data_IF_154528435642
#
_entry.id   IF_154528435642
#
_cell.length_a   1.000
_cell.length_b   1.000
_cell.length_c   1.000
_cell.angle_alpha   90.00
_cell.angle_beta   90.00
_cell.angle_gamma   90.00
#
_symmetry.space_group_name_H-M   'P 1'
#
loop_
_entity.id
_entity.type
_entity.pdbx_description
1 polymer ?
#
# COMPACT_ATOMS: atom_id res chain seq x y z
N UNK A 1 -3.17 3.37 7.77
CA UNK A 1 -3.23 4.12 8.89
C UNK A 1 -4.32 4.58 9.18
N UNK A 2 -5.30 5.52 8.90
CA UNK A 2 -7.01 5.87 9.39
C UNK A 2 -7.96 5.00 9.37
N UNK A 3 -7.71 4.07 8.37
CA UNK A 3 -8.58 2.85 8.29
C UNK A 3 -8.93 1.71 9.54
N UNK A 4 -7.59 1.63 9.90
CA UNK A 4 -7.39 0.71 11.53
C UNK A 4 -7.99 1.62 12.40
N UNK A 5 -7.89 3.36 12.58
CA UNK A 5 -8.04 3.83 13.57
C UNK A 5 -9.55 4.02 14.08
N UNK A 6 -9.88 4.45 12.85
CA UNK A 6 -11.89 3.94 12.78
C UNK A 6 -12.03 2.64 13.61
N UNK A 7 -11.77 1.59 13.38
CA UNK A 7 -12.43 0.50 13.57
C UNK A 7 -11.32 0.07 15.17
N UNK A 8 -10.63 0.51 15.46
CA UNK A 8 -9.86 0.55 16.85
C UNK A 8 -10.06 1.77 17.66
N UNK A 9 -10.62 2.60 17.31
CA UNK A 9 -11.52 3.97 18.43
C UNK A 9 -12.95 3.64 18.19
N UNK A 10 -13.71 2.99 17.60
CA UNK A 10 -15.14 2.36 17.79
C UNK A 10 -15.49 3.80 17.01
N UNK A 11 -15.13 4.57 15.99
CA UNK A 11 -15.85 5.70 15.56
C UNK A 11 -16.91 5.81 14.12
N UNK A 12 -17.45 6.48 14.45
CA UNK A 12 -18.75 6.65 13.02
C UNK A 12 -18.09 6.56 11.87
N UNK A 13 -17.05 7.36 11.80
CA UNK A 13 -16.20 7.68 10.64
C UNK A 13 -14.90 8.09 10.69
N UNK A 14 -14.48 8.16 9.20
CA UNK A 14 -12.74 9.20 9.39
C UNK A 14 -12.95 9.82 8.29
N UNK A 15 -12.17 10.89 8.58
CA UNK A 15 -11.66 11.50 6.96
C UNK A 15 -10.14 11.58 6.74
N UNK A 16 -10.07 11.40 5.80
CA UNK A 16 -8.08 11.71 5.53
C UNK A 16 -8.12 12.53 4.46
N UNK A 17 -7.50 13.85 4.49
CA UNK A 17 -7.71 14.94 3.96
C UNK A 17 -6.07 14.81 3.43
N UNK A 18 -6.07 14.68 1.61
CA UNK A 18 -5.49 14.15 0.59
C UNK A 18 -5.54 14.40 -0.73
N UNK A 19 -4.28 14.72 -1.22
CA UNK A 19 -4.34 14.90 -2.60
C UNK A 19 -3.84 13.66 -3.13
N UNK A 20 -3.82 12.44 -2.49
CA UNK A 20 -2.77 11.34 -2.82
C UNK A 20 -1.43 11.94 -3.66
N UNK A 21 -1.46 11.48 -4.67
CA UNK A 21 0.06 11.15 -5.52
C UNK A 21 -0.29 12.30 -6.50
N UNK A 22 -1.68 13.09 -6.59
CA UNK A 22 -1.21 14.19 -7.57
C UNK A 22 -0.88 15.32 -6.70
N UNK A 23 -0.09 16.47 -7.95
CA UNK A 23 0.55 17.41 -7.59
C UNK A 23 0.05 18.55 -6.51
N UNK A 24 1.11 19.50 -5.88
CA UNK A 24 0.47 20.23 -4.90
C UNK A 24 -0.52 21.06 -4.97
N UNK A 25 -1.31 21.02 -6.37
CA UNK A 25 -2.57 22.48 -6.56
C UNK A 25 -3.86 21.54 -6.52
N UNK A 26 -3.52 20.22 -6.22
CA UNK A 26 -4.76 19.63 -5.89
C UNK A 26 -5.16 19.30 -4.46
N UNK A 27 -6.37 19.28 -4.45
CA UNK A 27 -6.84 19.22 -2.44
C UNK A 27 -7.93 17.91 -2.90
N UNK A 28 -7.88 17.42 -1.88
CA UNK A 28 -9.13 16.53 -1.58
C UNK A 28 -9.39 15.71 -0.45
N UNK A 29 -10.58 14.84 -0.41
CA UNK A 29 -10.62 13.79 0.75
C UNK A 29 -10.92 12.62 0.72
N UNK A 30 -10.98 11.60 1.36
CA UNK A 30 -11.63 10.07 1.73
C UNK A 30 -12.48 10.33 2.55
N UNK A 31 -13.75 9.53 2.96
CA UNK A 31 -14.41 9.26 3.96
C UNK A 31 -14.50 7.68 3.92
N UNK A 32 -14.55 7.39 5.31
CA UNK A 32 -14.22 5.96 5.96
C UNK A 32 -15.46 5.81 6.91
N UNK A 33 -16.35 4.60 6.43
CA UNK A 33 -17.49 4.38 7.21
C UNK A 33 -16.70 3.26 8.57
N UNK A 34 -17.75 3.11 9.69
CA UNK A 34 -17.28 2.53 11.13
C UNK A 34 -16.72 1.45 10.99
N UNK A 35 -16.65 0.85 9.74
CA UNK A 35 -16.07 -0.47 9.27
C UNK A 35 -14.94 -0.45 8.48
N UNK A 36 -14.41 1.19 8.74
CA UNK A 36 -12.75 0.86 7.91
C UNK A 36 -12.55 1.13 6.84
N UNK A 37 -13.65 1.03 5.73
CA UNK A 37 -13.89 0.87 4.26
C UNK A 37 -14.24 2.39 4.07
N UNK A 38 -13.88 2.60 2.70
CA UNK A 38 -14.55 4.06 1.93
C UNK A 38 -16.08 3.65 1.44
N UNK A 39 -16.48 4.92 1.39
CA UNK A 39 -17.92 4.78 1.67
C UNK A 39 -18.32 4.31 0.70
N UNK A 40 -19.14 3.54 0.47
CA UNK A 40 -20.13 2.60 -1.25
C UNK A 40 -20.70 4.32 -1.64
N UNK A 41 -21.23 3.45 -2.96
CA UNK A 41 -21.83 4.65 -3.72
C UNK A 41 -23.03 5.19 -3.35
N UNK A 42 -23.60 4.12 -2.88
CA UNK A 42 -24.84 4.41 -1.94
C UNK A 42 -25.35 5.54 -0.67
N UNK A 43 -24.03 5.76 0.08
CA UNK A 43 -23.55 6.07 1.18
C UNK A 43 -23.03 7.27 0.70
N UNK A 44 -22.33 7.32 -0.03
CA UNK A 44 -22.01 8.61 -0.48
C UNK A 44 -22.93 9.39 -0.66
N UNK A 45 -23.55 8.91 -1.81
CA UNK A 45 -24.95 9.44 -2.51
C UNK A 45 -25.97 10.29 -1.10
N UNK A 46 -26.05 9.46 -0.42
CA UNK A 46 -26.75 9.91 0.96
C UNK A 46 -25.91 10.81 1.72
N UNK A 47 -24.46 11.35 2.14
CA UNK A 47 -24.48 12.34 2.22
C UNK A 47 -24.03 13.23 1.51
N UNK A 48 -23.89 13.34 -0.04
CA UNK A 48 -23.77 14.47 -0.53
C UNK A 48 -25.31 15.05 -0.77
N UNK A 49 -26.63 14.73 -0.35
CA UNK A 49 -27.86 14.92 -0.39
C UNK A 49 -27.89 15.74 0.98
N UNK A 50 -27.17 15.33 2.07
CA UNK A 50 -27.53 15.73 3.10
C UNK A 50 -26.39 17.30 3.34
N UNK A 51 -25.42 16.95 2.52
CA UNK A 51 -24.54 18.53 2.52
C UNK A 51 -25.59 19.66 1.59
N UNK A 52 -25.88 18.47 0.36
CA UNK A 52 -26.88 19.68 -0.37
C UNK A 52 -28.11 20.68 0.56
N UNK A 53 -28.74 19.59 1.59
CA UNK A 53 -29.56 20.27 1.93
C UNK A 53 -29.43 20.80 3.69
N UNK A 54 -28.16 20.80 3.73
CA UNK A 54 -27.63 21.74 5.23
C UNK A 54 -27.20 22.69 4.20
N UNK A 55 -27.68 23.84 3.41
CA UNK A 55 -27.09 25.28 2.99
C UNK A 55 -26.14 26.25 2.98
N UNK A 56 -25.10 25.24 3.10
CA UNK A 56 -23.47 25.03 2.45
C UNK A 56 -22.81 25.73 3.48
N UNK A 57 -22.00 26.73 3.75
CA UNK A 57 -21.10 27.41 4.81
C UNK A 57 -21.95 27.93 5.84
N UNK A 58 -23.07 28.66 5.87
CA UNK A 58 -23.45 29.50 6.31
C UNK A 58 -24.46 28.99 7.50
N UNK A 59 -24.64 27.29 7.29
CA UNK A 59 -25.02 26.33 8.02
C UNK A 59 -24.61 25.70 9.11
N UNK A 60 -23.18 26.09 9.13
CA UNK A 60 -22.24 25.55 9.52
C UNK A 60 -22.15 25.68 11.84
N UNK A 61 -22.35 25.35 12.28
CA UNK A 61 -22.01 25.48 13.70
C UNK A 61 -20.04 25.26 14.06
N UNK A 62 -19.72 25.94 14.08
CA UNK A 62 -17.82 26.34 14.49
C UNK A 62 -17.66 26.11 15.79
N UNK A 63 -16.62 25.98 16.28
CA UNK A 63 -16.12 26.04 18.05
C UNK A 63 -14.43 26.50 17.26
N UNK A 64 -13.91 27.13 18.53
CA UNK A 64 -12.72 27.49 18.26
C UNK A 64 -11.82 25.99 18.85
N UNK A 65 -10.32 25.57 18.49
CA UNK A 65 -10.26 24.42 18.89
C UNK A 65 -9.71 24.07 20.83
N UNK A 66 -9.80 24.92 21.13
CA UNK A 66 -9.54 25.13 22.57
C UNK A 66 -10.74 25.12 23.45
N UNK A 67 -12.24 25.25 23.05
CA UNK A 67 -13.04 25.26 23.31
C UNK A 67 -13.48 23.93 23.28
N UNK A 68 -13.20 23.33 22.00
CA UNK A 68 -13.22 21.73 21.96
C UNK A 68 -12.59 20.98 22.69
N UNK A 69 -11.59 21.35 22.82
CA UNK A 69 -10.33 20.37 24.30
C UNK A 69 -11.68 20.62 25.23
N UNK A 70 -11.45 21.56 26.07
CA UNK A 70 -12.09 22.13 27.22
C UNK A 70 -12.86 21.13 27.28
N UNK A 71 -14.11 20.79 26.71
CA UNK A 71 -15.28 20.56 26.34
C UNK A 71 -15.17 18.91 26.28
N UNK A 72 -14.04 18.72 25.95
CA UNK A 72 -13.23 16.84 25.77
C UNK A 72 -14.26 16.22 24.36
N UNK A 73 -14.08 17.38 23.55
CA UNK A 73 -14.97 17.14 21.95
C UNK A 73 -13.94 16.80 20.79
N UNK A 74 -12.48 17.37 21.43
CA UNK A 74 -11.47 16.99 20.54
C UNK A 74 -10.59 16.33 21.49
N UNK A 75 -10.09 15.34 20.61
CA UNK A 75 -9.37 14.29 21.53
C UNK A 75 -7.86 14.40 20.31
N UNK A 76 -6.56 14.57 20.26
CA UNK A 76 -5.58 13.96 19.50
C UNK A 76 -4.63 12.61 20.27
N UNK A 77 -4.98 11.71 18.84
CA UNK A 77 -4.46 10.42 19.06
C UNK A 77 -2.87 10.78 18.80
N UNK A 78 -2.33 9.63 19.06
CA UNK A 78 -1.18 9.94 19.00
C UNK A 78 -0.23 8.41 18.91
N UNK A 79 1.01 7.59 19.80
CA UNK A 79 1.64 6.92 19.74
C UNK A 79 1.48 5.47 20.32
N UNK A 80 0.39 5.49 21.12
CA UNK A 80 -0.39 4.58 21.74
C UNK A 80 -1.17 3.50 20.22
N UNK A 81 -2.23 4.52 19.39
CA UNK A 81 -2.73 3.79 18.41
C UNK A 81 -1.84 3.68 17.34
N UNK A 82 -0.65 4.01 17.08
CA UNK A 82 0.53 3.93 15.90
C UNK A 82 0.98 2.41 16.22
N UNK A 83 1.34 2.86 17.50
CA UNK A 83 2.35 1.11 18.35
C UNK A 83 1.29 0.35 17.96
N UNK A 84 -0.26 -0.08 18.16
CA UNK A 84 -0.71 -0.93 18.15
C UNK A 84 -0.84 -1.37 16.08
N UNK A 85 -1.12 -0.87 15.78
CA UNK A 85 -0.90 -0.76 14.22
C UNK A 85 0.39 -1.82 13.41
N UNK A 86 1.41 -1.01 14.24
CA UNK A 86 2.70 -1.03 14.08
C UNK A 86 3.01 -2.97 14.31
N UNK A 87 2.23 -3.41 15.73
CA UNK A 87 2.05 -5.01 15.93
C UNK A 87 1.52 -5.53 15.13
N UNK A 88 0.05 -4.42 14.52
CA UNK A 88 -0.50 -5.11 13.71
C UNK A 88 0.58 -6.07 12.46
N UNK A 89 0.74 -4.50 12.01
CA UNK A 89 1.59 -4.97 10.76
C UNK A 89 2.93 -6.12 11.01
N UNK A 90 3.47 -6.10 11.73
CA UNK A 90 4.66 -7.26 11.89
C UNK A 90 3.71 -8.62 12.63
N UNK A 91 2.78 -8.93 12.74
CA UNK A 91 1.80 -10.11 12.76
C UNK A 91 1.62 -10.50 11.40
N UNK A 92 1.87 -9.98 10.20
CA UNK A 92 1.67 -10.13 9.34
C UNK A 92 2.78 -10.21 8.64
N UNK A 93 3.81 -10.61 8.68
CA UNK A 93 5.64 -11.07 8.56
C UNK A 93 5.38 -12.71 8.75
N UNK A 94 5.37 -13.15 7.43
CA UNK A 94 5.41 -14.43 7.18
C UNK A 94 6.39 -15.24 7.69
N UNK A 95 7.65 -15.16 7.96
CA UNK A 95 9.01 -15.58 8.54
C UNK A 95 9.60 -14.42 8.94
N UNK A 96 9.79 -14.62 10.46
CA UNK A 96 10.12 -13.28 11.28
C UNK A 96 11.73 -13.80 11.96
N UNK A 97 12.07 -14.89 11.65
CA UNK A 97 13.46 -15.41 11.61
C UNK A 97 14.16 -15.19 10.48
N UNK A 98 13.40 -15.13 9.26
CA UNK A 98 14.10 -15.24 7.90
C UNK A 98 14.32 -13.78 7.77
N UNK A 99 13.58 -13.20 8.28
CA UNK A 99 13.33 -11.35 8.12
C UNK A 99 14.60 -11.13 9.13
N UNK A 100 14.70 -11.50 10.10
CA UNK A 100 15.77 -10.64 11.07
C UNK A 100 16.62 -11.32 10.78
N UNK A 101 16.94 -12.36 10.00
CA UNK A 101 18.50 -13.09 9.33
C UNK A 101 19.05 -12.39 8.12
N UNK A 102 18.03 -12.56 7.44
CA UNK A 102 18.55 -11.61 5.82
C UNK A 102 18.67 -9.92 5.87
N UNK A 103 17.10 -9.69 6.54
CA UNK A 103 17.40 -8.23 6.63
C UNK A 103 18.53 -7.48 7.36
N UNK A 104 19.61 -7.82 8.10
CA UNK A 104 20.43 -7.22 8.50
C UNK A 104 21.46 -6.89 7.18
N UNK A 105 21.53 -8.69 6.39
CA UNK A 105 22.00 -7.91 5.27
C UNK A 105 21.92 -7.09 4.14
N UNK A 106 20.69 -6.99 4.17
CA UNK A 106 19.79 -6.28 3.07
C UNK A 106 19.83 -4.63 3.05
N UNK A 107 20.32 -4.36 2.11
CA UNK A 107 20.16 -2.48 2.07
C UNK A 107 19.37 -2.01 1.14
N UNK A 108 18.75 -1.15 2.03
CA UNK A 108 17.39 -0.42 1.48
C UNK A 108 17.13 0.93 1.85
N UNK A 109 16.96 1.27 0.52
CA UNK A 109 17.08 2.59 0.38
C UNK A 109 15.13 2.87 0.51
N UNK A 110 14.48 3.60 1.33
CA UNK A 110 13.78 4.40 1.16
C UNK A 110 13.61 5.67 1.05
N UNK A 111 11.91 5.68 0.34
CA UNK A 111 11.89 7.39 0.23
C UNK A 111 10.26 7.83 0.56
N UNK A 112 10.15 8.41 1.45
CA UNK A 112 8.63 8.36 1.32
C UNK A 112 7.68 9.61 0.84
N UNK A 113 8.87 9.98 0.19
CA UNK A 113 8.12 10.95 -0.64
C UNK A 113 7.49 12.51 -0.37
N UNK A 114 8.24 12.90 0.51
CA UNK A 114 7.88 14.06 1.50
C UNK A 114 6.47 13.56 2.52
N UNK A 115 6.28 12.11 2.10
CA UNK A 115 4.99 11.61 2.67
C UNK A 115 4.98 11.29 4.35
N UNK A 116 3.69 10.51 4.88
CA UNK A 116 3.34 10.19 6.25
C UNK A 116 3.96 8.85 6.50
N UNK A 117 4.67 8.29 5.28
CA UNK A 117 5.03 6.71 5.48
C UNK A 117 6.21 6.75 6.44
N UNK A 118 6.67 7.51 6.44
CA UNK A 118 8.15 7.86 6.82
C UNK A 118 8.57 7.00 8.05
N UNK A 119 7.59 7.44 9.07
CA UNK A 119 7.78 7.08 10.46
C UNK A 119 7.42 5.64 10.80
N UNK A 120 6.04 5.27 10.02
CA UNK A 120 6.03 3.99 10.03
C UNK A 120 6.58 2.74 9.33
N UNK A 121 6.82 3.01 7.90
CA UNK A 121 7.64 1.91 7.35
C UNK A 121 8.75 2.05 7.99
N UNK A 122 9.91 2.86 7.93
CA UNK A 122 10.91 2.71 8.64
C UNK A 122 10.86 2.07 10.69
N UNK A 123 9.47 2.26 11.05
CA UNK A 123 9.55 1.72 12.36
C UNK A 123 9.20 0.36 12.11
N UNK A 124 8.59 0.18 11.31
CA UNK A 124 8.56 -1.65 11.16
C UNK A 124 9.08 -2.18 10.74
N UNK A 125 10.39 -1.87 9.81
CA UNK A 125 11.47 -2.86 9.32
C UNK A 125 12.53 -2.55 10.07
N UNK A 126 12.55 -1.66 11.15
CA UNK A 126 13.73 -1.88 11.79
C UNK A 126 13.45 -2.68 12.91
N UNK A 127 12.23 -2.79 13.43
CA UNK A 127 11.40 -3.56 14.53
C UNK A 127 11.58 -5.36 14.06
N UNK A 128 11.23 -5.22 12.58
CA UNK A 128 11.70 -6.90 12.19
C UNK A 128 13.12 -6.81 11.72
N UNK A 129 14.06 -6.21 12.44
CA UNK A 129 15.60 -6.84 11.79
C UNK A 129 16.35 -6.32 10.66
N UNK A 130 15.34 -5.67 9.48
CA UNK A 130 16.43 -4.86 8.68
C UNK A 130 16.95 -3.57 9.35
N UNK A 131 18.77 -3.69 9.39
CA UNK A 131 19.25 -2.94 9.77
C UNK A 131 19.65 -1.58 8.77
N UNK A 132 20.02 -1.94 7.55
CA UNK A 132 20.60 -0.85 7.13
C UNK A 132 19.32 -0.42 5.83
N UNK A 133 18.31 0.17 6.49
CA UNK A 133 17.37 1.18 5.70
C UNK A 133 17.24 2.35 6.04
N UNK A 134 18.37 3.40 4.76
CA UNK A 134 18.37 4.30 4.39
C UNK A 134 17.30 4.97 3.92
N UNK A 135 17.11 6.54 4.05
CA UNK A 135 15.96 7.47 3.32
C UNK A 135 16.82 8.10 2.65
N UNK A 136 16.12 8.43 1.91
CA UNK A 136 16.15 9.57 0.82
C UNK A 136 16.42 10.82 1.58
N UNK A 137 17.32 11.88 2.03
CA UNK A 137 17.44 12.94 2.73
C UNK A 137 16.38 14.08 2.03
N UNK A 138 16.15 14.06 1.38
CA UNK A 138 15.82 15.69 0.47
C UNK A 138 13.97 15.06 0.58
N UNK A 139 13.82 14.20 0.84
CA UNK A 139 11.95 13.57 0.65
C UNK A 139 11.79 13.32 1.91
N UNK A 140 12.54 13.10 2.53
CA UNK A 140 12.40 12.61 4.03
C UNK A 140 11.30 13.36 5.16
N UNK A 141 11.13 14.41 5.31
CA UNK A 141 10.36 15.14 5.83
C UNK A 141 9.31 15.46 4.90
N UNK A 142 7.90 15.78 5.63
CA UNK A 142 6.88 15.98 4.70
C UNK A 142 6.73 17.54 4.62
N UNK A 143 6.91 17.98 2.98
CA UNK A 143 6.65 18.77 2.45
C UNK A 143 5.57 19.35 1.41
N UNK A 144 4.46 19.57 1.96
CA UNK A 144 2.57 19.81 0.88
C UNK A 144 3.84 20.77 -0.78
N UNK A 145 4.73 21.19 -1.14
CA UNK A 145 5.32 22.13 -2.04
C UNK A 145 5.97 20.71 -2.94
N UNK A 146 6.09 19.80 -2.49
CA UNK A 146 6.94 18.16 -3.14
C UNK A 146 8.40 18.83 -4.19
N UNK A 147 8.87 19.75 -3.70
CA UNK A 147 10.30 20.07 -3.99
C UNK A 147 10.77 19.80 -5.02
N UNK A 148 11.13 18.25 -4.78
CA UNK A 148 12.07 17.32 -5.59
C UNK A 148 11.35 16.87 -6.46
N UNK A 149 10.26 16.80 -6.53
CA UNK A 149 9.04 15.87 -7.76
C UNK A 149 7.81 16.77 -8.06
N UNK A 150 7.62 16.76 -9.37
CA UNK A 150 6.47 17.09 -9.98
C UNK A 150 5.15 16.35 -9.47
N UNK A 151 5.49 14.62 -9.84
CA UNK A 151 4.07 14.12 -9.16
C UNK A 151 4.78 13.36 -7.94
N UNK A 152 4.35 13.62 -7.24
CA UNK A 152 4.94 12.43 -6.13
C UNK A 152 4.01 11.24 -5.82
N UNK A 153 4.10 10.15 -6.94
CA UNK A 153 3.66 9.39 -7.57
C UNK A 153 4.80 7.80 -7.43
N UNK A 154 4.87 6.96 -6.60
CA UNK A 154 5.49 6.06 -6.89
C UNK A 154 5.82 5.20 -8.17
N UNK A 155 4.78 5.21 -9.05
CA UNK A 155 4.64 4.72 -10.43
C UNK A 155 5.51 5.82 -11.38
N UNK A 156 5.99 7.15 -11.21
CA UNK A 156 7.08 7.83 -11.95
C UNK A 156 8.24 7.64 -11.73
N UNK A 157 9.19 7.50 -12.73
CA UNK A 157 10.60 7.45 -12.60
C UNK A 157 11.15 8.45 -11.96
N UNK A 158 10.42 9.56 -12.24
CA UNK A 158 11.31 10.61 -12.09
C UNK A 158 11.45 10.83 -10.38
N UNK A 159 10.17 10.15 -9.67
CA UNK A 159 10.10 10.02 -8.06
C UNK A 159 11.41 9.28 -7.61
N UNK A 160 11.70 8.22 -8.24
CA UNK A 160 12.77 7.86 -7.58
C UNK A 160 14.04 8.24 -8.03
N UNK A 161 14.61 9.27 -8.92
CA UNK A 161 15.96 9.65 -9.56
C UNK A 161 16.90 9.79 -7.93
N UNK A 162 16.46 10.47 -6.47
CA UNK A 162 17.21 10.59 -5.66
C UNK A 162 17.49 9.68 -5.02
N UNK A 163 16.32 8.45 -4.95
CA UNK A 163 16.48 7.18 -4.12
C UNK A 163 17.84 6.41 -5.05
N UNK A 164 17.53 6.68 -6.56
CA UNK A 164 18.61 5.43 -7.46
C UNK A 164 19.82 6.02 -7.27
N UNK A 165 20.37 7.49 -7.61
CA UNK A 165 21.38 7.71 -6.94
C UNK A 165 22.14 7.40 -6.09
N UNK A 166 21.76 7.69 -4.78
CA UNK A 166 21.81 7.20 -3.68
C UNK A 166 22.01 5.77 -3.47
N UNK A 167 21.06 4.69 -3.99
CA UNK A 167 21.38 3.17 -4.08
C UNK A 167 22.71 3.13 -5.27
N UNK A 168 22.66 3.32 -6.21
CA UNK A 168 24.57 3.55 -6.70
C UNK A 168 25.42 3.62 -6.26
N UNK A 169 25.43 5.07 -5.17
CA UNK A 169 26.71 5.39 -4.26
C UNK A 169 26.56 4.56 -3.22
N UNK A 170 25.84 4.02 -2.85
CA UNK A 170 25.61 3.03 -1.68
C UNK A 170 25.41 1.31 -1.91
N UNK A 171 25.39 0.85 -3.05
CA UNK A 171 25.58 -0.36 -3.36
C UNK A 171 24.17 -0.70 -3.43
N UNK A 172 23.12 -0.62 -2.91
CA UNK A 172 21.62 -0.72 -2.28
C UNK A 172 20.88 -2.36 -2.97
N UNK A 173 20.55 -2.71 -2.73
CA UNK A 173 20.11 -4.04 -2.78
C UNK A 173 18.11 -3.74 -3.76
N UNK A 174 17.72 -3.15 -3.03
CA UNK A 174 16.28 -2.47 -3.00
C UNK A 174 15.84 -1.01 -2.76
N UNK A 175 14.98 -0.54 -3.70
CA UNK A 175 14.19 0.67 -3.44
C UNK A 175 13.27 0.60 -3.28
N UNK A 176 12.48 1.39 -2.33
CA UNK A 176 10.86 1.56 -1.85
C UNK A 176 10.86 3.05 -1.77
N UNK A 177 9.86 3.17 -2.38
CA UNK A 177 9.42 4.38 -2.42
C UNK A 177 7.78 4.85 -2.20
N UNK A 178 7.24 5.02 -1.11
CA UNK A 178 5.35 4.98 -1.01
C UNK A 178 4.88 6.90 -1.14
N UNK A 179 3.68 6.73 -1.97
CA UNK A 179 3.16 8.24 -1.84
C UNK A 179 2.46 8.82 -0.87
N UNK A 180 2.21 10.34 -0.72
CA UNK A 180 2.03 10.81 0.34
C UNK A 180 1.40 10.54 1.52
N UNK A 181 -0.32 9.84 0.73
CA UNK A 181 -0.85 9.41 2.46
C UNK A 181 -0.77 7.99 2.41
N UNK A 182 0.77 7.19 1.87
CA UNK A 182 1.04 5.68 2.42
C UNK A 182 0.20 4.92 1.88
N UNK A 183 -0.67 4.45 0.62
CA UNK A 183 -1.51 3.62 0.45
C UNK A 183 -0.90 2.79 -1.34
N UNK A 184 0.54 3.67 -1.71
CA UNK A 184 1.06 3.29 -2.63
C UNK A 184 2.65 2.70 -2.41
N UNK A 185 2.87 2.00 -2.88
CA UNK A 185 4.51 1.65 -2.94
C UNK A 185 5.17 1.06 -3.98
N UNK A 186 6.10 2.00 -4.68
CA UNK A 186 7.08 1.73 -5.67
C UNK A 186 8.25 1.00 -5.76
N UNK A 187 8.60 0.15 -6.17
CA UNK A 187 9.60 -0.90 -5.68
C UNK A 187 10.52 -0.96 -7.39
N UNK A 188 12.05 -0.70 -6.60
CA UNK A 188 13.03 -0.58 -7.67
C UNK A 188 14.16 -1.65 -7.54
N UNK A 189 14.68 -2.70 -8.33
CA UNK A 189 15.56 -3.59 -8.16
C UNK A 189 16.78 -3.65 -9.03
N UNK A 190 17.46 -4.23 -8.97
CA UNK A 190 19.10 -3.89 -9.64
C UNK A 190 18.96 -5.07 -10.36
N UNK A 191 18.89 -5.03 -11.98
CA UNK A 191 18.42 -6.49 -12.88
C UNK A 191 20.20 -6.39 -12.99
N UNK A 192 20.08 -8.00 -14.10
CA UNK A 192 21.63 -8.47 -14.37
C UNK A 192 22.93 -7.64 -14.80
N UNK A 193 22.71 -6.94 -15.63
CA UNK A 193 23.33 -5.45 -16.04
C UNK A 193 23.86 -4.54 -14.94
N UNK A 194 22.98 -4.65 -13.53
CA UNK A 194 23.64 -3.84 -12.29
C UNK A 194 22.85 -2.33 -12.56
N UNK A 195 21.69 -2.47 -13.09
CA UNK A 195 21.22 -0.86 -13.75
C UNK A 195 19.46 -1.20 -12.69
N UNK A 196 19.82 -0.54 -12.21
CA UNK A 196 18.41 -0.34 -11.44
C UNK A 196 17.03 0.26 -12.08
N UNK A 197 15.88 -0.70 -12.17
CA UNK A 197 14.57 -0.58 -12.85
C UNK A 197 13.74 -0.90 -12.15
N UNK A 198 12.60 -0.38 -11.94
CA UNK A 198 11.16 0.06 -11.43
C UNK A 198 10.31 -1.13 -12.23
N UNK A 199 9.68 -1.55 -11.28
CA UNK A 199 8.78 -3.04 -11.27
C UNK A 199 7.37 -2.40 -11.58
N UNK A 200 6.56 -2.80 -12.49
CA UNK A 200 5.13 -2.09 -12.55
C UNK A 200 4.73 -2.86 -11.56
N UNK A 201 3.23 -2.49 -11.05
CA UNK A 201 2.56 -2.93 -9.76
C UNK A 201 2.27 -4.41 -9.96
N UNK A 202 2.01 -4.74 -11.38
CA UNK A 202 1.84 -6.20 -11.68
C UNK A 202 2.99 -6.87 -11.56
N UNK A 203 4.20 -6.77 -11.60
CA UNK A 203 4.87 -7.58 -11.72
C UNK A 203 5.41 -7.42 -9.75
N UNK A 204 5.38 -6.73 -9.26
CA UNK A 204 5.38 -6.05 -7.76
C UNK A 204 4.35 -7.34 -7.62
N UNK A 205 2.92 -7.39 -7.82
CA UNK A 205 2.08 -8.32 -7.46
C UNK A 205 2.10 -9.39 -7.20
N UNK A 206 2.80 -10.14 -8.35
CA UNK A 206 3.34 -11.27 -8.59
C UNK A 206 3.92 -11.94 -8.53
N UNK A 207 5.19 -10.94 -8.01
CA UNK A 207 6.20 -11.24 -7.34
C UNK A 207 5.59 -11.43 -5.29
N UNK A 208 5.22 -10.99 -4.64
CA UNK A 208 4.09 -10.84 -3.71
C UNK A 208 3.16 -12.22 -3.47
N UNK A 209 2.48 -12.39 -4.72
CA UNK A 209 1.60 -13.67 -4.57
C UNK A 209 2.33 -14.70 -4.57
N UNK A 210 3.44 -14.90 -5.12
CA UNK A 210 4.79 -16.01 -4.98
C UNK A 210 5.36 -16.37 -3.93
N UNK A 211 5.88 -15.35 -3.60
CA UNK A 211 6.14 -15.47 -2.16
C UNK A 211 5.47 -15.83 -0.94
N UNK A 212 4.21 -15.02 -0.98
CA UNK A 212 3.14 -15.12 0.13
C UNK A 212 2.86 -16.71 0.69
N UNK A 213 2.77 -17.45 -0.93
CA UNK A 213 1.96 -18.68 -1.02
C UNK A 213 3.07 -19.87 -1.30
N UNK A 214 4.38 -19.19 -1.02
CA UNK A 214 5.07 -20.51 -1.17
C UNK A 214 5.73 -20.00 0.24
N UNK A 215 5.72 -18.99 0.97
CA UNK A 215 6.36 -19.44 2.38
C UNK A 215 5.06 -19.83 3.28
N UNK A 216 4.10 -19.65 3.07
CA UNK A 216 2.78 -19.79 4.05
C UNK A 216 2.61 -21.54 3.93
N UNK A 217 2.97 -22.13 2.68
CA UNK A 217 2.96 -23.58 1.91
C UNK A 217 4.42 -24.28 3.17
N UNK A 218 5.22 -23.56 2.65
CA UNK A 218 6.52 -24.40 3.68
C UNK A 218 6.34 -24.11 5.17
N UNK A 219 5.96 -23.50 5.47
CA UNK A 219 5.36 -23.58 6.62
C UNK A 219 4.01 -24.15 6.95
N UNK A 220 3.34 -24.45 6.04
CA UNK A 220 2.15 -25.45 6.83
C UNK A 220 1.21 -24.90 6.74
N UNK A 221 1.21 -23.66 6.75
CA UNK A 221 0.17 -22.18 7.23
C UNK A 221 -0.48 -22.31 5.98
N UNK A 222 -0.70 -22.53 5.10
CA UNK A 222 -1.21 -21.90 3.74
C UNK A 222 -2.98 -22.45 4.02
N UNK A 223 -4.03 -21.11 4.01
CA UNK A 223 -5.45 -22.21 4.44
C UNK A 223 -6.02 -22.46 3.05
N UNK A 224 -6.46 -23.71 3.10
CA UNK A 224 -7.48 -24.10 2.01
C UNK A 224 -8.52 -23.73 1.92
N UNK A 225 -9.17 -22.48 2.18
CA UNK A 225 -9.86 -21.22 2.26
C UNK A 225 -9.52 -20.23 1.82
N UNK A 226 -8.04 -19.95 1.22
CA UNK A 226 -7.50 -18.55 1.06
C UNK A 226 -7.79 -18.29 -0.14
N UNK A 227 -7.88 -16.85 -0.37
CA UNK A 227 -8.22 -16.19 -1.65
C UNK A 227 -7.35 -14.56 -1.78
N UNK A 228 -7.22 -14.65 -2.93
CA UNK A 228 -6.57 -13.55 -3.50
C UNK A 228 -7.78 -12.71 -3.90
N UNK A 229 -7.40 -11.57 -3.90
CA UNK A 229 -8.39 -10.56 -4.31
C UNK A 229 -7.76 -9.70 -5.66
N UNK A 230 -8.05 -9.53 -6.44
CA UNK A 230 -7.44 -7.98 -8.04
C UNK A 230 -8.78 -7.48 -8.84
N UNK A 231 -7.93 -6.47 -9.27
CA UNK A 231 -9.20 -5.98 -9.70
C UNK A 231 -9.19 -6.67 -11.43
N UNK A 232 -9.79 -6.44 -12.10
CA UNK A 232 -10.59 -6.62 -13.89
C UNK A 232 -9.42 -6.43 -14.60
N UNK A 233 -8.80 -5.64 -14.14
CA UNK A 233 -7.63 -4.79 -15.22
C UNK A 233 -6.14 -4.94 -14.67
N UNK A 234 -6.00 -5.71 -13.56
CA UNK A 234 -4.89 -5.89 -12.69
C UNK A 234 -4.52 -7.71 -13.35
N UNK A 235 -3.33 -7.88 -13.97
CA UNK A 235 -2.74 -9.28 -14.70
C UNK A 235 -3.24 -10.32 -14.14
N UNK A 236 -3.39 -11.28 -14.99
CA UNK A 236 -3.70 -12.68 -14.73
C UNK A 236 -2.73 -13.64 -14.25
N UNK A 237 -1.44 -13.23 -14.27
CA UNK A 237 0.11 -13.85 -13.56
C UNK A 237 -0.09 -14.05 -12.47
N UNK A 238 -0.91 -13.04 -11.98
CA UNK A 238 -1.33 -13.59 -9.96
C UNK A 238 -2.15 -14.04 -9.16
N UNK A 239 -3.35 -14.83 -10.60
CA UNK A 239 -4.28 -16.00 -10.88
C UNK A 239 -3.18 -16.92 -11.27
N UNK A 240 -2.60 -17.05 -12.17
CA UNK A 240 -1.91 -18.19 -12.47
C UNK A 240 -0.64 -18.70 -11.47
N UNK A 241 -0.19 -17.87 -10.78
CA UNK A 241 0.36 -18.43 -9.84
C UNK A 241 -0.27 -18.87 -8.67
N UNK A 242 -1.70 -18.16 -7.97
CA UNK A 242 -2.30 -18.73 -7.34
C UNK A 242 -3.17 -20.15 -7.51
N UNK A 243 -3.30 -20.52 -8.86
CA UNK A 243 -3.99 -21.80 -9.42
C UNK A 243 -2.82 -22.52 -9.05
N UNK A 244 -2.10 -22.43 -8.83
CA UNK A 244 -0.88 -23.61 -8.89
C UNK A 244 -0.67 -23.86 -7.43
N UNK A 245 -1.07 -22.89 -6.56
CA UNK A 245 -1.27 -23.61 -4.87
C UNK A 245 -2.60 -24.00 -4.42
N UNK A 246 -3.85 -24.22 -5.66
CA UNK A 246 -4.47 -24.39 -5.31
C UNK A 246 -5.20 -23.62 -4.33
N UNK A 247 -5.31 -21.97 -4.83
CA UNK A 247 -5.70 -21.20 -4.20
C UNK A 247 -6.72 -20.35 -4.91
N UNK A 248 -7.74 -19.44 -4.54
CA UNK A 248 -9.13 -19.17 -4.99
C UNK A 248 -8.22 -17.38 -5.49
N UNK A 249 -8.98 -17.11 -6.90
CA UNK A 249 -8.64 -15.86 -7.27
C UNK A 249 -9.73 -15.13 -7.66
N UNK A 250 -10.40 -13.88 -6.92
CA UNK A 250 -11.29 -13.45 -7.58
C UNK A 250 -11.54 -11.80 -7.87
N UNK A 251 -11.69 -11.23 -8.87
CA UNK A 251 -11.97 -10.62 -9.58
C UNK A 251 -12.91 -9.13 -8.93
N UNK A 252 -12.46 -7.77 -8.77
CA UNK A 252 -13.45 -6.80 -8.28
C UNK A 252 -13.14 -5.70 -9.28
N UNK A 253 -14.24 -4.99 -9.36
CA UNK A 253 -14.34 -3.93 -10.63
C UNK A 253 -12.72 -2.41 -10.36
N UNK A 254 -12.76 -1.58 -10.88
CA UNK A 254 -11.34 -1.12 -10.45
C UNK A 254 -11.60 -0.17 -9.32
N UNK A 255 -10.73 -0.25 -7.73
CA UNK A 255 -11.05 0.16 -7.16
C UNK A 255 -11.10 -0.22 -5.79
N UNK A 256 -9.92 0.03 -4.62
CA UNK A 256 -10.18 -1.00 -4.03
C UNK A 256 -10.54 -0.75 -3.14
N UNK A 257 -11.98 0.10 -2.54
CA UNK A 257 -13.39 -0.21 -1.98
C UNK A 257 -13.91 -1.67 -2.56
N UNK A 258 -13.74 -2.30 -3.44
CA UNK A 258 -14.82 -3.34 -3.90
C UNK A 258 -13.69 -4.70 -3.54
N UNK A 259 -12.19 -4.68 -3.45
CA UNK A 259 -11.75 -5.29 -2.54
C UNK A 259 -11.95 -5.42 -1.17
N UNK A 260 -11.78 -4.50 -0.49
CA UNK A 260 -12.67 -4.46 0.93
C UNK A 260 -13.34 -4.74 1.52
N UNK A 261 -14.54 -4.34 0.16
CA UNK A 261 -16.00 -4.83 0.55
C UNK A 261 -15.89 -6.83 0.72
N UNK A 262 -15.13 -7.26 -0.29
CA UNK A 262 -14.56 -8.65 -0.05
C UNK A 262 -14.31 -9.67 0.79
N UNK A 263 -13.53 -8.74 1.44
CA UNK A 263 -13.11 -8.62 2.64
C UNK A 263 -13.93 -8.75 4.25
N UNK A 264 -14.83 -7.64 3.38
CA UNK A 264 -16.29 -7.82 5.04
C UNK A 264 -16.80 -9.08 4.39
N UNK A 265 -17.26 -9.31 3.45
CA UNK A 265 -18.02 -10.22 3.08
C UNK A 265 -17.15 -11.70 3.62
N UNK A 266 -16.09 -11.57 3.50
CA UNK A 266 -15.42 -12.75 3.82
C UNK A 266 -15.40 -12.53 5.04
N UNK A 267 -15.69 -12.39 6.27
CA UNK A 267 -15.39 -11.98 7.60
C UNK A 267 -16.75 -12.53 8.36
N UNK A 268 -17.92 -11.71 7.53
CA UNK A 268 -19.49 -12.04 7.57
C UNK A 268 -19.48 -13.65 7.60
N UNK A 269 -18.81 -14.02 6.29
CA UNK A 269 -19.71 -15.80 5.95
C UNK A 269 -18.56 -16.47 6.20
N UNK A 270 -17.88 -16.20 6.53
CA UNK A 270 -16.03 -16.89 6.88
C UNK A 270 -16.09 -17.95 5.97
N UNK A 271 -16.25 -17.46 4.60
CA UNK A 271 -16.29 -18.04 3.17
C UNK A 271 -14.84 -18.38 2.55
N UNK A 272 -14.24 -17.30 2.82
CA UNK A 272 -12.38 -17.45 2.67
C UNK A 272 -11.84 -16.75 3.14
N UNK A 273 -10.40 -17.24 3.38
CA UNK A 273 -9.44 -16.45 4.25
C UNK A 273 -8.69 -15.36 3.26
N UNK A 274 -8.91 -13.79 3.57
CA UNK A 274 -7.67 -13.13 2.45
C UNK A 274 -6.39 -13.27 2.71
N UNK A 275 -5.62 -13.15 1.52
CA UNK A 275 -4.67 -13.08 1.70
C UNK A 275 -3.51 -11.97 1.26
N UNK A 276 -3.93 -11.66 0.03
CA UNK A 276 -3.65 -10.47 -0.18
C UNK A 276 -4.94 -9.92 -1.93
N UNK A 277 -4.90 -8.31 -1.57
CA UNK A 277 -5.22 -7.44 -2.76
C UNK A 277 -4.65 -6.89 -3.22
N UNK A 278 -4.94 -6.40 -4.47
CA UNK A 278 -3.86 -6.14 -4.91
C UNK A 278 -4.78 -4.80 -6.19
N UNK A 279 -3.90 -4.18 -6.86
CA UNK A 279 -4.13 -3.43 -7.91
C UNK A 279 -2.50 -3.03 -8.78
N UNK A 280 -2.61 -2.75 -10.19
CA UNK A 280 -1.89 -2.61 -10.95
C UNK A 280 -1.18 -1.21 -10.84
N UNK A 281 -2.01 -0.48 -10.38
CA UNK A 281 -1.46 0.75 -9.54
C UNK A 281 -0.94 0.97 -8.30
N UNK A 282 0.11 0.05 -7.89
CA UNK A 282 1.08 0.08 -6.75
C UNK A 282 0.49 -0.11 -5.43
N UNK A 283 -1.08 -0.38 -5.56
CA UNK A 283 -1.72 -0.75 -4.17
C UNK A 283 -2.15 -1.68 -3.48
N UNK A 284 -1.20 -2.63 -2.47
CA UNK A 284 -1.44 -3.61 -1.86
C UNK A 284 -1.72 -3.50 -0.43
N UNK A 285 -2.51 -4.61 -0.10
CA UNK A 285 -3.33 -4.40 1.33
C UNK A 285 -3.20 -6.31 1.87
N UNK A 286 -2.91 -6.57 2.81
CA UNK A 286 -2.77 -7.82 3.31
C UNK A 286 -3.19 -8.35 4.48
N UNK A 287 -4.02 -9.24 5.39
CA UNK A 287 -4.46 -9.48 6.55
C UNK A 287 -6.09 -8.29 6.52
N UNK A 288 -6.64 -8.60 6.99
CA UNK A 288 -8.05 -8.23 6.99
C UNK A 288 -8.51 -7.10 8.12
N UNK A 289 -7.35 -6.73 8.87
CA UNK A 289 -7.47 -5.65 9.95
C UNK A 289 -7.51 -3.94 9.12
N UNK A 290 -7.48 -3.91 7.81
CA UNK A 290 -7.13 -2.74 6.90
C UNK A 290 -8.20 -3.28 5.82
N UNK A 291 -8.64 -2.19 5.68
CA UNK A 291 -9.77 -1.71 4.56
C UNK A 291 -9.80 -1.43 3.49
N UNK A 292 -8.29 -0.53 3.05
CA UNK A 292 -7.84 -0.06 1.96
C UNK A 292 -6.35 -0.60 1.60
N UNK A 293 -5.91 -0.16 0.24
CA UNK A 293 -4.47 -0.06 0.23
C UNK A 293 -3.39 -0.02 0.91
N UNK A 294 -2.53 -0.83 1.53
CA UNK A 294 -1.72 0.23 2.94
C UNK A 294 -0.21 -0.71 1.92
N UNK A 295 0.85 1.04 2.14
CA UNK A 295 1.98 0.91 1.97
C UNK A 295 3.13 0.52 3.16
N UNK A 296 2.63 0.30 4.37
CA UNK A 296 3.36 0.07 5.75
C UNK A 296 3.71 -1.49 5.23
N UNK A 297 2.19 -2.12 5.46
CA UNK A 297 2.35 -3.41 4.74
C UNK A 297 3.10 -3.96 4.09
N UNK A 298 2.70 -3.54 2.61
CA UNK A 298 3.31 -3.42 1.57
C UNK A 298 4.72 -3.79 1.56
N UNK A 299 5.35 -2.20 2.33
CA UNK A 299 6.90 -2.50 2.37
C UNK A 299 7.71 -3.24 2.83
N UNK A 300 6.73 -3.78 4.32
CA UNK A 300 7.74 -4.96 4.98
C UNK A 300 7.01 -6.23 4.38
N UNK A 301 6.17 -6.25 3.55
CA UNK A 301 6.03 -7.61 2.48
C UNK A 301 7.18 -7.69 1.76
N UNK A 302 7.34 -6.29 1.10
CA UNK A 302 8.31 -6.72 -0.17
C UNK A 302 9.89 -6.79 0.83
N UNK A 303 9.86 -6.35 1.64
CA UNK A 303 11.08 -6.42 1.95
C UNK A 303 11.73 -7.98 2.28
N UNK A 304 10.60 -8.40 3.37
CA UNK A 304 10.61 -9.76 3.46
C UNK A 304 10.55 -10.54 2.09
N UNK A 305 9.82 -10.81 1.31
CA UNK A 305 10.19 -11.00 -0.14
C UNK A 305 11.60 -10.86 -0.59
N UNK A 306 12.15 -10.08 -0.45
CA UNK A 306 13.84 -9.54 -0.90
C UNK A 306 14.59 -10.48 0.13
N UNK A 307 14.17 -10.29 0.79
CA UNK A 307 14.97 -11.09 2.57
C UNK A 307 14.70 -12.54 1.92
N UNK A 308 13.51 -13.15 1.09
CA UNK A 308 13.58 -14.55 1.01
C UNK A 308 14.09 -14.87 -0.40
N UNK A 309 14.29 -14.21 -1.26
CA UNK A 309 14.75 -14.79 -2.30
C UNK A 309 16.39 -14.44 -2.06
N UNK A 310 17.21 -13.14 -1.18
CA UNK A 310 18.70 -13.25 -0.75
C UNK A 310 19.10 -14.51 -0.20
N UNK A 311 17.92 -15.30 0.68
CA UNK A 311 18.56 -16.62 1.53
C UNK A 311 18.74 -17.48 0.34
N UNK A 312 18.04 -17.48 -1.23
CA UNK A 312 18.25 -18.30 -1.84
C UNK A 312 19.13 -17.99 -3.33
N UNK A 313 19.89 -17.16 -2.78
CA UNK A 313 21.16 -16.36 -3.56
C UNK A 313 20.63 -16.02 -4.73
N UNK A 314 19.49 -15.20 -4.97
CA UNK A 314 18.34 -14.53 -5.85
C UNK A 314 18.36 -13.46 -5.33
N UNK A 315 18.54 -12.26 -6.54
CA UNK A 315 17.97 -10.82 -6.12
C UNK A 315 16.14 -10.77 -6.70
N UNK A 316 15.71 -9.78 -6.28
CA UNK A 316 14.06 -10.00 -6.86
C UNK A 316 13.92 -10.25 -8.27
N UNK A 317 15.12 -9.47 -9.04
CA UNK A 317 14.57 -9.16 -10.68
C UNK A 317 14.76 -10.52 -10.75
N UNK A 318 15.31 -11.60 -10.21
CA UNK A 318 15.85 -13.05 -10.81
C UNK A 318 15.06 -13.49 -10.38
N UNK A 319 14.31 -13.07 -8.93
CA UNK A 319 12.60 -13.90 -8.71
C UNK A 319 11.68 -13.81 -9.83
N UNK A 320 11.85 -12.31 -10.29
CA UNK A 320 10.32 -12.33 -11.34
C UNK A 320 10.87 -13.27 -12.75
N UNK A 321 11.98 -13.06 -13.00
CA UNK A 321 12.25 -13.93 -13.99
C UNK A 321 11.99 -15.61 -13.95
N UNK A 322 12.30 -15.81 -12.88
CA UNK A 322 12.10 -17.06 -12.79
C UNK A 322 10.83 -17.70 -12.46
N UNK A 323 9.34 -16.53 -12.01
CA UNK A 323 8.32 -16.51 -12.32
C UNK A 323 8.06 -16.22 -13.76
N UNK A 324 8.32 -15.65 -14.48
CA UNK A 324 8.01 -15.87 -16.16
C UNK A 324 8.47 -16.92 -16.54
N UNK A 325 9.57 -17.82 -16.25
CA UNK A 325 10.14 -19.15 -16.58
C UNK A 325 9.26 -20.21 -16.29
N UNK A 326 8.69 -20.06 -15.35
CA UNK A 326 7.73 -20.56 -14.60
C UNK A 326 6.56 -20.81 -15.11
N UNK A 327 5.62 -19.47 -15.18
CA UNK A 327 4.43 -19.36 -15.67
C UNK A 327 3.85 -18.83 -16.70
N UNK A 328 5.08 -18.21 -17.16
CA UNK A 328 5.24 -17.35 -18.62
C UNK A 328 4.64 -15.83 -18.25
N UNK A 329 5.57 -15.25 -19.51
CA UNK A 329 6.19 -14.03 -19.33
C UNK A 329 4.27 -13.31 -19.90
N UNK A 330 3.73 -12.36 -19.29
CA UNK A 330 2.67 -11.30 -19.51
C UNK A 330 2.84 -10.43 -19.77
N UNK A 331 2.89 -9.69 -21.17
CA UNK A 331 3.05 -8.46 -21.60
C UNK A 331 1.79 -7.53 -21.22
N UNK A 332 1.99 -6.44 -20.21
CA UNK A 332 0.80 -5.25 -20.24
C UNK A 332 1.04 -4.05 -20.77
N UNK A 333 0.47 -3.23 -20.71
CA UNK A 333 0.49 -1.82 -21.51
C UNK A 333 -0.20 -1.12 -20.64
N UNK A 334 -0.12 0.01 -20.29
CA UNK A 334 -0.94 1.19 -19.86
C UNK A 334 -1.31 2.02 -21.30
N UNK A 335 -2.15 2.56 -21.79
CA UNK A 335 -2.42 3.64 -22.27
C UNK A 335 -3.03 4.76 -21.26
N UNK A 336 -2.64 5.68 -20.92
CA UNK A 336 -3.13 6.79 -20.29
C UNK A 336 -3.48 8.14 -21.12
N UNK A 337 -4.72 8.69 -21.18
CA UNK A 337 -5.19 9.70 -21.84
C UNK A 337 -6.02 11.09 -21.23
N UNK A 338 -4.89 12.01 -20.61
CA UNK A 338 -5.41 13.03 -19.73
C UNK A 338 -6.56 13.87 -20.45
N UNK A 339 -7.62 13.94 -19.93
CA UNK A 339 -8.73 15.00 -20.38
C UNK A 339 -9.23 15.63 -19.81
N UNK A 340 -8.90 16.97 -19.44
CA UNK A 340 -9.19 18.09 -18.24
C UNK A 340 -10.49 18.90 -18.68
N UNK A 341 -10.46 19.01 -17.26
CA UNK A 341 -12.15 20.02 -17.25
C UNK A 341 -13.26 19.14 -17.19
N UNK A 342 -14.39 20.05 -16.63
CA UNK A 342 -15.67 19.07 -16.86
C UNK A 342 -16.10 18.77 -17.80
N UNK A 343 -15.53 19.07 -19.14
CA UNK A 343 -15.61 18.48 -20.67
C UNK A 343 -15.22 17.02 -20.80
N UNK A 344 -13.94 16.73 -19.60
CA UNK A 344 -13.44 16.03 -19.95
C UNK A 344 -13.63 14.40 -18.83
N UNK A 345 -14.72 14.86 -18.08
CA UNK A 345 -15.69 14.17 -17.09
C UNK A 345 -17.00 13.06 -18.33
N UNK A 346 -17.49 14.42 -19.09
CA UNK A 346 -18.39 13.96 -19.82
C UNK A 346 -18.09 12.98 -20.88
N UNK A 347 -16.98 12.78 -21.00
CA UNK A 347 -16.48 11.89 -22.56
C UNK A 347 -16.06 10.37 -22.13
#
# INVERSE_FOLDING_TARGET
MLFRSVRELGTTAGIVVTASHNPPEYNGYKVYWSDGGQLSPERADAVIAEIAESGGFDGLRTMTEQEALDQNLLHYIGEEVLSKYIEKVKSLCIDKALAAKEGKELKVIYTPIHGSGNKPVRRVLKELGFEDVQVVPEQELPDPGFPTVEYPNPEDKAAFTLAIKQAQENGADLIIGTDPDCDRVGVVVKNKAGEYIILSGNETGALLVHYMLSALKTQNSLPKNGCIVKTIVTSELGRKIADSFDITTMDTLTGFKFIAEKIQEFQETNSHTFLLGFEESYGYSAGDFVRDKDAVIASMLICEMAAYYSSKGMTLYEGLLAIWEEYGYFAESLKSKQMPGKEGMEK
#
